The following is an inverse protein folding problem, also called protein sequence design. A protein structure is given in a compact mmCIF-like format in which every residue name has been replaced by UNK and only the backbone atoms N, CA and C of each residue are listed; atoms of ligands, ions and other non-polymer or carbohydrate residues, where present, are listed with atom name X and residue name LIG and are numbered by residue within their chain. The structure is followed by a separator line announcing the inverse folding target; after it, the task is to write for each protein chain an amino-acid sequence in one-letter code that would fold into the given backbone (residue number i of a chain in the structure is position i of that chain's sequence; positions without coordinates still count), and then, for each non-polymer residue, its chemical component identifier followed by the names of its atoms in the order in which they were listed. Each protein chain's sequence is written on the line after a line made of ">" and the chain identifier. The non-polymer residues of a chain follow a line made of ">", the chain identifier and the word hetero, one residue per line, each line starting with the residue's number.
data_IF_242261428583
#
_entry.id   IF_242261428583
#
_cell.length_a   1.000
_cell.length_b   1.000
_cell.length_c   1.000
_cell.angle_alpha   90.00
_cell.angle_beta   90.00
_cell.angle_gamma   90.00
#
_symmetry.space_group_name_H-M   'P 1'
#
loop_
_entity.id
_entity.type
_entity.pdbx_description
1 polymer ?
#
# COMPACT_ATOMS: atom_id res chain seq x y z
N UNK A 1 16.34 -1.84 8.24
CA UNK A 1 16.61 -1.53 7.22
C UNK A 1 16.66 -0.25 6.81
N UNK A 2 17.95 0.42 6.69
CA UNK A 2 18.28 1.66 6.95
C UNK A 2 17.17 2.53 5.23
N UNK A 3 16.94 3.52 6.06
CA UNK A 3 16.34 4.98 5.17
C UNK A 3 17.21 5.07 3.96
N UNK A 4 17.18 4.82 2.88
CA UNK A 4 18.39 4.90 1.87
C UNK A 4 18.16 6.49 1.87
N UNK A 5 19.11 7.51 1.85
CA UNK A 5 18.89 8.60 1.82
C UNK A 5 19.62 8.79 0.38
N UNK A 6 18.60 9.21 -0.51
CA UNK A 6 18.70 9.82 -1.69
C UNK A 6 18.87 11.42 -1.51
N UNK A 7 19.76 12.01 -2.64
CA UNK A 7 19.80 13.16 -2.99
C UNK A 7 18.55 14.24 -3.27
N UNK A 8 17.58 13.52 -4.32
CA UNK A 8 16.50 14.13 -4.66
C UNK A 8 15.07 12.44 -4.18
N UNK A 9 13.89 13.09 -3.84
CA UNK A 9 12.87 12.12 -3.48
C UNK A 9 12.45 10.85 -4.78
N UNK A 10 12.39 9.62 -3.99
CA UNK A 10 11.87 8.90 -5.24
C UNK A 10 10.66 8.76 -5.59
N UNK A 11 9.84 8.12 -6.47
CA UNK A 11 8.79 7.94 -7.07
C UNK A 11 8.00 8.16 -5.76
N UNK A 12 8.20 7.00 -4.78
CA UNK A 12 7.73 6.48 -3.71
C UNK A 12 7.14 7.24 -2.88
N UNK A 13 8.41 8.02 -2.51
CA UNK A 13 8.67 9.56 -1.60
C UNK A 13 7.78 10.34 -1.88
N UNK A 14 8.06 10.48 -3.24
CA UNK A 14 6.99 11.77 -4.06
C UNK A 14 5.21 11.49 -3.75
N UNK A 15 4.74 9.82 -3.89
CA UNK A 15 3.82 9.94 -3.76
C UNK A 15 3.56 9.67 -2.44
N UNK A 16 4.16 9.08 -1.53
CA UNK A 16 3.73 9.24 -0.02
C UNK A 16 3.74 10.72 0.59
N UNK A 17 4.50 11.67 0.35
CA UNK A 17 4.34 12.98 0.56
C UNK A 17 3.14 13.85 0.23
N UNK A 18 2.66 13.36 -1.45
CA UNK A 18 1.40 14.18 -2.02
C UNK A 18 0.23 13.42 -1.50
N UNK A 19 -0.09 12.37 -0.88
CA UNK A 19 -0.64 11.78 -0.27
C UNK A 19 -0.69 12.69 1.42
N UNK A 20 -0.20 12.85 1.77
CA UNK A 20 -0.12 13.50 3.18
C UNK A 20 -0.72 15.12 2.70
N UNK A 21 -0.09 15.64 1.45
CA UNK A 21 -0.93 16.59 1.49
C UNK A 21 -1.79 17.11 0.98
N UNK A 22 -2.67 15.95 0.17
CA UNK A 22 -4.02 15.64 0.51
C UNK A 22 -4.49 15.28 1.58
N UNK A 23 -3.94 15.05 2.54
CA UNK A 23 -4.56 14.58 3.69
C UNK A 23 -5.24 13.65 3.83
N UNK A 24 -4.63 12.79 2.90
CA UNK A 24 -5.32 11.13 3.02
C UNK A 24 -4.21 10.23 3.74
N UNK A 25 -4.77 9.31 4.40
CA UNK A 25 -4.23 8.96 5.38
C UNK A 25 -4.44 7.17 4.09
N UNK A 26 -3.63 6.61 4.84
CA UNK A 26 -3.50 5.22 4.48
C UNK A 26 -4.20 4.10 5.53
N UNK A 27 -5.26 3.54 5.99
CA UNK A 27 -5.63 3.01 6.25
C UNK A 27 -4.97 1.78 6.74
N UNK A 28 -4.50 0.94 5.49
CA UNK A 28 -4.34 -0.61 5.35
C UNK A 28 -3.94 -0.94 3.88
N UNK A 29 -3.39 -2.38 3.76
CA UNK A 29 -3.36 -2.37 2.30
C UNK A 29 -3.90 -3.69 2.93
N UNK A 30 -4.01 -4.52 1.80
CA UNK A 30 -4.71 -5.78 1.28
C UNK A 30 -4.35 -6.72 0.03
N UNK A 31 -3.30 -7.58 0.03
CA UNK A 31 -3.08 -8.49 -0.90
C UNK A 31 -4.36 -9.53 -0.98
N UNK A 32 -4.93 -9.59 -2.06
CA UNK A 32 -6.43 -9.91 -2.07
C UNK A 32 -6.09 -11.53 -3.11
N UNK A 33 -5.63 -11.65 -3.68
CA UNK A 33 -5.54 -12.82 -4.77
C UNK A 33 -4.24 -13.57 -5.65
N UNK A 34 -4.02 -14.59 -6.02
CA UNK A 34 -3.07 -14.36 -6.45
C UNK A 34 -3.31 -15.48 -8.34
N UNK A 35 -3.22 -14.99 -9.40
CA UNK A 35 -3.83 -15.47 -10.17
C UNK A 35 -2.83 -15.63 -11.18
N UNK A 36 -2.29 -16.71 -11.75
CA UNK A 36 -1.38 -17.74 -12.52
C UNK A 36 -0.15 -16.81 -12.40
N UNK A 37 0.57 -16.71 -11.22
CA UNK A 37 1.63 -15.94 -10.34
C UNK A 37 1.30 -14.51 -10.48
N UNK A 38 0.58 -14.01 -10.97
CA UNK A 38 0.06 -12.31 -10.50
C UNK A 38 -0.43 -12.38 -9.15
N UNK A 39 0.12 -11.55 -8.41
CA UNK A 39 -0.63 -10.86 -7.27
C UNK A 39 -1.15 -9.70 -7.49
N UNK A 40 -2.48 -9.69 -6.73
CA UNK A 40 -3.60 -8.53 -6.33
C UNK A 40 -3.32 -7.53 -5.43
N UNK A 41 -3.21 -6.44 -5.43
CA UNK A 41 -3.30 -5.39 -3.83
C UNK A 41 -4.31 -4.74 -4.25
N UNK A 42 -5.19 -4.00 -2.96
CA UNK A 42 -5.91 -2.78 -2.56
C UNK A 42 -5.23 -2.33 -1.53
N UNK A 43 -4.91 -0.97 -2.15
CA UNK A 43 -4.66 0.26 -0.93
C UNK A 43 -6.10 0.93 -0.55
N UNK A 44 -6.41 0.95 0.88
CA UNK A 44 -7.79 2.03 1.55
C UNK A 44 -7.07 2.75 2.25
N UNK A 45 -7.60 4.00 1.89
CA UNK A 45 -7.15 5.00 2.08
C UNK A 45 -8.77 6.28 2.52
N UNK A 46 -8.87 7.08 3.93
CA UNK A 46 -9.57 7.79 4.17
C UNK A 46 -8.97 9.43 4.02
N UNK A 47 -9.52 10.11 3.35
CA UNK A 47 -9.29 11.92 3.30
C UNK A 47 -9.71 12.13 4.54
N UNK A 48 -8.87 12.46 5.41
CA UNK A 48 -9.01 13.23 6.90
C UNK A 48 -10.18 14.15 7.02
N UNK A 49 -10.21 15.19 5.78
CA UNK A 49 -10.84 16.23 5.74
C UNK A 49 -12.50 15.84 5.47
N UNK A 50 -12.38 15.08 4.38
CA UNK A 50 -13.85 14.98 3.76
C UNK A 50 -14.69 13.47 4.27
N UNK A 51 -13.99 12.59 5.23
CA UNK A 51 -13.90 11.47 5.29
C UNK A 51 -14.39 10.56 4.58
N UNK A 52 -14.12 10.87 3.17
CA UNK A 52 -14.66 9.68 2.12
C UNK A 52 -13.07 9.05 1.88
N UNK A 53 -13.40 7.37 1.89
CA UNK A 53 -13.36 6.49 1.88
C UNK A 53 -12.69 6.07 0.46
N UNK A 54 -11.66 5.54 -0.13
CA UNK A 54 -10.95 5.44 -1.67
C UNK A 54 -10.63 4.23 -1.33
N UNK A 55 -10.32 3.05 -2.49
CA UNK A 55 -10.10 1.69 -2.45
C UNK A 55 -9.19 1.80 -3.59
N UNK A 56 -8.32 1.51 -3.85
CA UNK A 56 -7.37 1.69 -5.03
C UNK A 56 -6.41 0.16 -5.45
N UNK A 57 -6.82 -0.21 -6.59
CA UNK A 57 -6.28 -1.29 -7.29
C UNK A 57 -4.51 -0.80 -7.35
N UNK A 58 -3.33 -1.65 -7.22
CA UNK A 58 -2.04 -1.93 -7.04
C UNK A 58 -1.72 -3.07 -6.97
N UNK A 59 -0.36 -3.44 -7.48
CA UNK A 59 0.67 -4.15 -7.53
C UNK A 59 0.66 -4.15 -5.97
N UNK A 60 1.01 -5.59 -5.12
CA UNK A 60 1.49 -5.17 -4.30
C UNK A 60 3.14 -4.83 -3.66
N UNK A 61 4.11 -4.60 -5.11
CA UNK A 61 5.26 -4.01 -4.18
C UNK A 61 5.08 -2.28 -4.20
N UNK A 62 3.95 -1.82 -5.02
CA UNK A 62 3.77 -0.94 -4.54
C UNK A 62 2.53 -0.25 -3.71
N UNK A 63 1.86 -1.02 -3.25
CA UNK A 63 1.10 -1.32 -2.10
C UNK A 63 1.82 -1.31 -0.53
N UNK A 64 2.69 -2.43 -0.56
CA UNK A 64 3.74 -2.40 0.87
C UNK A 64 4.67 -0.77 0.96
N UNK A 65 5.38 -0.63 -0.34
CA UNK A 65 6.09 0.31 -0.21
C UNK A 65 5.06 2.19 0.30
N UNK A 66 3.73 1.94 0.17
CA UNK A 66 2.91 2.95 0.77
C UNK A 66 2.77 2.82 2.16
N UNK A 67 2.65 1.28 2.19
CA UNK A 67 1.90 0.81 3.30
C UNK A 67 3.35 1.27 4.95
N UNK A 68 4.40 0.57 4.24
CA UNK A 68 5.88 1.29 4.56
C UNK A 68 6.08 2.75 4.86
N UNK A 69 5.53 3.43 4.26
CA UNK A 69 5.86 4.87 4.56
C UNK A 69 4.88 5.73 5.33
N UNK A 70 3.73 5.21 5.11
CA UNK A 70 2.68 5.70 6.00
C UNK A 70 2.08 5.11 7.17
N UNK A 71 3.18 3.87 7.80
CA UNK A 71 3.21 2.96 8.37
C UNK A 71 1.64 2.25 9.01
N UNK A 72 1.17 1.77 7.55
CA UNK A 72 -0.21 1.25 7.62
C UNK A 72 -0.07 -0.38 7.44
N UNK A 73 -0.89 -1.23 8.17
CA UNK A 73 -1.08 -2.48 8.58
C UNK A 73 -1.05 -2.85 7.26
N UNK A 74 -0.46 -4.52 7.13
CA UNK A 74 -0.49 -4.76 5.82
C UNK A 74 -1.01 -6.37 6.14
N UNK A 75 -1.83 -6.55 5.29
CA UNK A 75 -2.66 -8.01 5.72
C UNK A 75 -3.01 -8.48 3.81
N UNK A 76 -3.27 -9.94 4.28
CA UNK A 76 -3.28 -11.37 3.41
C UNK A 76 -4.26 -11.87 3.23
N UNK A 77 -4.91 -12.19 1.91
CA UNK A 77 -6.20 -13.13 2.41
C UNK A 77 -5.34 -14.61 2.11
N UNK A 78 -6.53 -15.07 3.30
CA UNK A 78 -6.17 -16.46 3.81
C UNK A 78 -5.95 -17.50 2.86
N UNK A 79 -7.00 -16.83 1.68
CA UNK A 79 -6.70 -17.89 0.56
C UNK A 79 -5.27 -17.93 -0.54
N UNK A 80 -4.89 -16.82 -0.28
CA UNK A 80 -3.59 -16.39 -0.99
C UNK A 80 -2.50 -16.75 0.25
N UNK A 81 -2.39 -17.01 1.49
CA UNK A 81 -1.89 -18.01 1.87
C UNK A 81 -1.68 -19.05 1.80
N UNK A 82 -3.16 -19.65 1.99
CA UNK A 82 -3.31 -21.32 2.03
C UNK A 82 -2.66 -22.26 0.25
N UNK A 83 -2.94 -21.02 -0.70
CA UNK A 83 -2.08 -21.62 -1.72
C UNK A 83 -0.81 -21.49 -1.91
N UNK A 84 0.43 -21.16 -1.03
CA UNK A 84 1.65 -21.21 -1.10
C UNK A 84 2.03 -21.34 0.63
N UNK A 85 1.26 -21.88 1.49
CA UNK A 85 1.39 -22.59 2.71
C UNK A 85 1.86 -24.41 2.77
N UNK A 86 2.80 -24.33 2.51
CA UNK A 86 3.46 -26.20 2.63
C UNK A 86 3.11 -26.89 3.62
#
# INVERSE_FOLDING_TARGET
>A
MSRLVLCRPSAYDATAELLKALKCKVERILITECTNTIFYARVFAVNAASGHRVDVDARPSDAINLALRHNAPVFVNKDVVRQFAK
#
